data_IF_201063811509
#
_entry.id   IF_201063811509
#
_cell.length_a   1.000
_cell.length_b   1.000
_cell.length_c   1.000
_cell.angle_alpha   90.00
_cell.angle_beta   90.00
_cell.angle_gamma   90.00
#
_symmetry.space_group_name_H-M   'P 1'
#
loop_
_entity.id
_entity.type
_entity.pdbx_description
1 polymer ?
#
# COMPACT_ATOMS: atom_id res chain seq x y z
N UNK A 1 -7.86 -4.06 -13.69
CA UNK A 1 -6.38 -4.39 -13.27
C UNK A 1 -6.27 -3.66 -12.33
N UNK A 2 -5.85 -3.55 -10.94
CA UNK A 2 -5.50 -2.99 -9.84
C UNK A 2 -4.15 -1.90 -10.15
N UNK A 3 -3.15 -2.69 -11.28
CA UNK A 3 -1.98 -1.87 -11.99
C UNK A 3 -2.72 0.01 -12.65
N UNK A 4 -4.18 -0.60 -13.50
CA UNK A 4 -4.17 0.43 -14.24
C UNK A 4 -4.98 1.32 -13.30
N UNK A 5 -5.63 1.12 -12.50
CA UNK A 5 -6.30 1.81 -11.42
C UNK A 5 -5.26 2.62 -10.99
N UNK A 6 -3.96 1.96 -10.06
CA UNK A 6 -2.74 2.95 -9.66
C UNK A 6 -2.22 3.65 -10.71
N UNK A 7 -2.05 3.57 -11.44
CA UNK A 7 -0.52 4.21 -12.44
C UNK A 7 -2.17 5.48 -13.08
N UNK A 8 -3.47 5.35 -13.64
CA UNK A 8 -4.22 6.35 -14.18
C UNK A 8 -5.00 7.18 -13.17
N UNK A 9 -5.25 6.50 -11.82
CA UNK A 9 -5.90 6.99 -10.60
C UNK A 9 -5.08 7.86 -9.74
N UNK A 10 -4.38 6.73 -8.74
CA UNK A 10 -4.06 7.37 -7.63
C UNK A 10 -2.69 7.87 -8.06
N UNK A 11 -1.62 7.53 -8.70
CA UNK A 11 -0.34 8.09 -8.78
C UNK A 11 -0.71 9.24 -10.02
N UNK A 12 -1.73 9.56 -10.92
CA UNK A 12 -1.93 11.04 -11.33
C UNK A 12 -2.72 11.81 -10.36
N UNK A 13 -3.46 11.37 -9.94
CA UNK A 13 -3.91 12.50 -8.50
C UNK A 13 -2.65 12.79 -7.96
N UNK A 14 -2.10 12.38 -7.11
CA UNK A 14 -1.11 12.68 -5.75
C UNK A 14 -0.41 12.96 -7.02
N UNK A 15 0.77 13.42 -7.65
CA UNK A 15 1.29 13.94 -8.88
C UNK A 15 0.90 15.19 -9.63
N UNK A 16 -0.26 14.99 -9.25
CA UNK A 16 -1.26 16.47 -9.81
C UNK A 16 -1.51 17.26 -8.53
N UNK A 17 -2.69 16.89 -7.57
CA UNK A 17 -3.44 17.58 -6.69
C UNK A 17 -2.47 17.53 -5.37
N UNK A 18 -1.99 16.12 -5.20
CA UNK A 18 -0.89 16.26 -3.76
C UNK A 18 0.36 16.10 -3.78
N UNK A 19 1.00 16.85 -4.53
CA UNK A 19 2.45 16.77 -4.28
C UNK A 19 3.35 16.67 -2.82
N UNK A 20 3.15 17.24 -2.01
CA UNK A 20 3.67 16.63 -0.52
C UNK A 20 3.70 15.46 -0.18
N UNK A 21 2.68 14.86 -1.13
CA UNK A 21 2.20 13.35 -0.26
C UNK A 21 3.44 12.35 -0.96
N UNK A 22 4.49 11.53 -0.40
CA UNK A 22 5.37 10.81 -0.79
C UNK A 22 4.74 9.54 -1.51
N UNK A 23 4.27 9.56 -2.54
CA UNK A 23 3.19 8.09 -2.42
C UNK A 23 4.04 6.23 -2.30
N UNK A 24 3.62 5.64 -1.78
CA UNK A 24 4.57 4.45 -1.44
C UNK A 24 4.15 3.28 -1.62
N UNK A 25 3.95 2.56 -3.06
CA UNK A 25 3.24 0.90 -3.19
C UNK A 25 3.73 -0.49 -2.06
N UNK A 26 2.66 -0.90 -1.37
CA UNK A 26 3.35 -2.26 -0.79
C UNK A 26 4.01 -2.59 -1.17
N UNK A 27 3.56 -3.51 -2.53
CA UNK A 27 4.09 -5.02 -3.18
C UNK A 27 5.06 -4.26 -4.47
N UNK A 28 5.75 -3.18 -3.91
CA UNK A 28 7.18 -2.42 -4.55
C UNK A 28 7.95 -2.49 -3.08
N UNK A 29 7.75 -2.74 -2.16
CA UNK A 29 8.32 -3.00 -0.80
C UNK A 29 8.95 -4.34 -1.07
N UNK A 30 10.32 -4.60 -1.92
CA UNK A 30 10.61 -6.11 -1.89
C UNK A 30 11.77 -6.45 -0.49
N UNK A 31 11.53 -7.61 -0.07
CA UNK A 31 12.17 -8.63 0.71
C UNK A 31 11.32 -9.08 1.66
N UNK A 32 11.80 -10.97 1.63
CA UNK A 32 10.82 -11.50 2.73
C UNK A 32 10.61 -11.53 4.11
N UNK A 33 11.88 -11.06 4.87
CA UNK A 33 11.70 -11.15 6.30
C UNK A 33 11.89 -9.66 6.64
N UNK A 34 11.81 -8.50 5.72
CA UNK A 34 11.51 -7.09 6.24
C UNK A 34 10.53 -6.82 5.89
N UNK A 35 9.81 -7.51 5.06
CA UNK A 35 8.22 -6.68 4.27
C UNK A 35 7.36 -6.78 6.27
N UNK A 36 7.38 -7.47 6.82
CA UNK A 36 6.45 -7.48 8.40
C UNK A 36 7.16 -5.76 8.76
N UNK A 37 8.18 -5.51 9.35
CA UNK A 37 8.62 -4.53 10.18
C UNK A 37 8.41 -3.95 8.96
N UNK A 38 8.86 -3.40 8.07
CA UNK A 38 8.58 -1.86 7.07
C UNK A 38 6.94 -1.68 7.16
N UNK A 39 6.28 -3.05 6.78
CA UNK A 39 4.37 -2.76 6.47
C UNK A 39 3.88 -1.97 7.56
N UNK A 40 4.48 -2.68 8.77
CA UNK A 40 3.73 -2.37 9.84
C UNK A 40 3.97 -1.00 10.47
N UNK A 41 5.15 -0.53 9.78
CA UNK A 41 5.83 0.86 10.65
C UNK A 41 4.98 1.70 9.38
N UNK A 42 4.95 1.51 8.39
CA UNK A 42 4.37 2.60 7.19
C UNK A 42 2.47 2.48 7.75
N UNK A 43 2.17 1.40 8.02
CA UNK A 43 0.60 1.35 8.26
C UNK A 43 0.26 2.41 9.41
N UNK A 44 1.08 2.07 10.68
CA UNK A 44 1.36 3.26 11.55
C UNK A 44 1.65 4.20 11.45
N UNK A 45 2.50 5.08 10.72
CA UNK A 45 3.22 6.10 10.46
C UNK A 45 2.36 6.35 9.26
N UNK A 46 2.32 6.21 8.19
CA UNK A 46 1.38 7.04 6.95
C UNK A 46 0.40 8.05 7.65
N UNK A 47 0.40 9.11 6.55
CA UNK A 47 -0.48 9.78 7.08
C UNK A 47 -2.03 9.52 6.50
N UNK A 48 -1.87 9.00 5.07
CA UNK A 48 -3.02 8.42 4.72
C UNK A 48 -2.76 6.75 3.98
N UNK A 49 -3.58 6.14 4.41
CA UNK A 49 -3.66 4.73 3.41
C UNK A 49 -4.51 4.85 3.06
N UNK A 50 -4.56 3.95 0.98
CA UNK A 50 -5.42 3.70 0.18
C UNK A 50 -5.29 1.93 0.03
N UNK A 51 -6.64 1.23 0.68
CA UNK A 51 -7.04 -0.02 0.82
C UNK A 51 -7.55 -0.37 -0.24
N UNK A 52 -7.12 -1.16 -1.55
CA UNK A 52 -8.00 -1.31 -2.68
C UNK A 52 -8.39 -3.44 -2.32
N UNK A 53 -9.46 -3.33 -1.74
CA UNK A 53 -9.76 -4.84 -1.57
C UNK A 53 -10.27 -5.76 -2.31
N UNK A 54 -10.51 -4.80 -3.72
CA UNK A 54 -10.87 -5.85 -4.67
C UNK A 54 -10.76 -7.41 -5.33
N UNK A 55 -11.19 -7.93 -5.48
CA UNK A 55 -10.83 -9.74 -5.47
C UNK A 55 -11.09 -10.62 -4.21
N UNK A 56 -11.61 -9.59 -2.71
CA UNK A 56 -11.29 -9.98 -1.08
C UNK A 56 -9.77 -9.97 -1.06
N UNK A 57 -8.37 -9.99 -1.39
CA UNK A 57 -7.38 -9.98 -1.56
C UNK A 57 -7.22 -10.09 0.38
N UNK A 58 -6.76 -11.69 0.69
CA UNK A 58 -6.53 -11.77 2.07
C UNK A 58 -5.78 -11.16 2.85
N UNK A 59 -4.08 -10.41 2.26
CA UNK A 59 -3.30 -9.58 2.22
C UNK A 59 -3.96 -8.53 2.91
N UNK A 60 -4.46 -7.58 1.40
CA UNK A 60 -5.24 -6.18 1.89
C UNK A 60 -6.11 -6.15 2.66
N UNK A 61 -6.99 -7.55 2.94
CA UNK A 61 -7.74 -6.94 3.85
C UNK A 61 -6.89 -7.48 5.55
N UNK A 62 -5.94 -8.32 6.17
CA UNK A 62 -5.29 -8.08 6.73
C UNK A 62 -4.73 -7.03 7.49
N UNK A 63 -4.14 -6.14 6.50
CA UNK A 63 -3.50 -4.95 6.48
C UNK A 63 -4.31 -3.72 6.86
N UNK A 64 -5.31 -3.88 6.21
CA UNK A 64 -6.63 -2.84 6.27
C UNK A 64 -6.79 -2.98 7.61
N UNK A 65 -7.11 -4.59 8.08
CA UNK A 65 -7.35 -4.61 9.74
C UNK A 65 -6.62 -3.90 10.62
N UNK A 66 -5.22 -4.50 10.20
CA UNK A 66 -4.09 -3.92 11.40
C UNK A 66 -4.26 -2.07 11.39
N UNK A 67 -4.04 -1.51 9.94
CA UNK A 67 -4.24 -0.14 10.23
C UNK A 67 -5.53 0.27 10.61
N UNK A 68 -6.93 -0.45 10.74
CA UNK A 68 -7.98 0.06 11.54
C UNK A 68 -7.88 0.09 13.03
N UNK A 69 -6.77 -0.75 13.18
CA UNK A 69 -6.35 -1.15 15.04
C UNK A 69 -5.56 -0.33 15.49
N UNK A 70 -4.29 0.30 14.24
CA UNK A 70 -3.41 0.95 14.53
C UNK A 70 -3.62 2.66 14.82
N UNK A 71 -4.79 3.28 13.67
CA UNK A 71 -5.42 4.29 13.12
C UNK A 71 -6.53 4.81 13.63
N UNK A 72 -7.12 5.82 13.69
CA UNK A 72 -8.46 5.91 13.95
C UNK A 72 -8.79 6.66 12.90
N UNK A 73 -8.12 7.17 12.01
CA UNK A 73 -8.72 7.64 10.71
C UNK A 73 -7.99 7.71 9.84
N UNK A 74 -7.91 8.61 8.66
CA UNK A 74 -7.08 8.55 6.96
C UNK A 74 -6.63 7.38 6.35
N UNK A 75 -7.53 6.26 6.68
CA UNK A 75 -7.92 5.50 5.44
C UNK A 75 -9.05 5.19 4.77
N UNK A 76 -8.84 4.98 3.23
CA UNK A 76 -9.82 4.91 2.24
C UNK A 76 -9.39 3.73 1.70
N UNK A 77 -10.77 3.16 1.80
CA UNK A 77 -11.01 1.32 0.85
C UNK A 77 -11.79 1.62 -0.25
N UNK A 78 -10.96 1.28 -1.36
CA UNK A 78 -11.42 1.37 -2.85
C UNK A 78 -11.92 -0.05 -3.24
N UNK A 79 -12.85 -0.44 -4.00
CA UNK A 79 -13.28 -1.97 -4.41
C UNK A 79 -13.87 -1.99 -5.71
N UNK A 80 -13.62 -2.79 -6.62
CA UNK A 80 -14.51 -2.67 -7.78
C UNK A 80 -16.00 -3.27 -7.36
N UNK A 81 -16.88 -2.53 -8.20
CA UNK A 81 -18.48 -2.59 -8.17
C UNK A 81 -18.86 -3.99 -7.92
N UNK A 82 -18.50 -4.54 -9.13
CA UNK A 82 -18.76 -6.35 -9.33
C UNK A 82 -18.05 -7.17 -7.85
N UNK A 83 -17.28 -6.96 -7.30
CA UNK A 83 -16.88 -7.49 -5.76
C UNK A 83 -18.41 -6.78 -5.01
N UNK A 84 -19.01 -5.76 -4.96
CA UNK A 84 -19.49 -5.20 -3.53
C UNK A 84 -20.58 -6.79 -2.75
N UNK A 85 -20.66 -7.74 -3.71
CA UNK A 85 -21.32 -8.95 -3.08
C UNK A 85 -20.55 -9.41 -2.06
N UNK A 86 -19.15 -9.34 -2.22
CA UNK A 86 -18.03 -10.19 -1.51
C UNK A 86 -17.24 -8.76 -0.53
N UNK A 87 -17.84 -7.81 0.12
CA UNK A 87 -17.52 -6.77 1.44
C UNK A 87 -18.20 -7.52 2.78
N UNK A 88 -16.60 -8.03 3.27
CA UNK A 88 -16.67 -8.53 4.50
C UNK A 88 -17.81 -7.98 5.20
N UNK A 89 -18.98 -8.21 6.18
CA UNK A 89 -19.70 -7.87 6.96
C UNK A 89 -19.04 -6.59 7.97
N UNK A 90 -18.07 -6.84 8.74
CA UNK A 90 -17.39 -5.51 9.35
C UNK A 90 -17.02 -4.96 8.91
N UNK A 91 -17.12 -4.82 7.19
CA UNK A 91 -16.44 -2.87 6.59
C UNK A 91 -17.82 -3.02 5.64
N UNK A 92 -18.96 -3.39 5.59
CA UNK A 92 -20.11 -2.52 5.36
C UNK A 92 -20.42 -1.61 5.78
N UNK A 93 -20.20 -0.89 7.10
CA UNK A 93 -20.48 -0.03 7.62
C UNK A 93 -19.29 1.28 6.93
N UNK A 94 -18.40 1.07 6.98
CA UNK A 94 -17.31 2.24 6.08
C UNK A 94 -17.63 2.69 4.48
N UNK A 95 -17.49 3.63 4.66
CA UNK A 95 -17.52 4.36 3.33
C UNK A 95 -16.11 4.27 2.59
N UNK A 96 -17.02 3.17 1.56
CA UNK A 96 -16.27 2.50 0.36
C UNK A 96 -15.87 3.48 -1.04
N UNK A 97 -14.94 3.96 -1.80
CA UNK A 97 -15.12 4.24 -2.85
C UNK A 97 -14.77 2.98 -3.90
N UNK A 98 -15.94 3.05 -4.67
CA UNK A 98 -16.10 1.80 -6.04
C UNK A 98 -16.34 2.58 -6.72
N UNK A 99 -15.52 1.66 -7.85
CA UNK A 99 -15.43 1.87 -9.35
C UNK A 99 -15.47 0.78 -10.22
N UNK A 100 -16.03 0.95 -11.22
CA UNK A 100 -16.46 0.12 -12.03
C UNK A 100 -15.16 -1.02 -12.75
N UNK A 101 -15.39 -2.44 -13.29
CA UNK A 101 -14.07 -2.92 -13.90
C UNK A 101 -14.07 -2.79 -15.16
N UNK A 102 -12.31 -2.80 -15.35
CA UNK A 102 -12.26 -2.12 -16.74
C UNK A 102 -11.86 -2.70 -17.34
N UNK A 103 -11.24 -4.10 -17.01
CA UNK A 103 -10.52 -4.69 -17.58
C UNK A 103 -9.23 -4.25 -17.66
N UNK A 104 -8.56 -4.49 -18.81
CA UNK A 104 -7.72 -4.07 -19.44
C UNK A 104 -7.20 -2.37 -20.05
N UNK A 105 -8.59 -1.64 -20.06
CA UNK A 105 -8.83 -0.52 -20.61
C UNK A 105 -9.40 0.45 -19.59
N UNK A 106 -9.05 1.12 -19.29
CA UNK A 106 -9.55 2.86 -18.55
C UNK A 106 -9.73 3.87 -19.77
N UNK A 107 -10.87 4.49 -19.99
CA UNK A 107 -10.47 5.98 -20.39
C UNK A 107 -9.96 6.59 -20.25
N UNK A 108 -9.94 8.14 -20.67
CA UNK A 108 -9.48 8.99 -19.65
C UNK A 108 -10.62 9.63 -19.26
N UNK A 109 -11.96 9.67 -19.61
CA UNK A 109 -13.00 10.76 -18.78
C UNK A 109 -13.30 9.31 -17.38
N UNK A 110 -13.28 8.11 -17.69
CA UNK A 110 -13.46 7.47 -16.51
C UNK A 110 -12.65 7.34 -15.68
N UNK A 111 -11.12 7.43 -16.19
CA UNK A 111 -10.12 7.94 -14.73
C UNK A 111 -10.57 9.20 -14.08
N UNK A 112 -11.03 10.34 -14.65
CA UNK A 112 -10.81 11.14 -14.46
C UNK A 112 -12.18 11.47 -13.61
N UNK A 113 -13.13 11.12 -13.85
CA UNK A 113 -14.20 11.03 -12.95
C UNK A 113 -14.31 9.64 -11.18
N UNK A 114 -12.94 8.90 -11.69
CA UNK A 114 -12.94 8.39 -10.37
C UNK A 114 -11.32 9.02 -9.53
N UNK A 115 -10.82 9.88 -10.44
CA UNK A 115 -9.95 11.32 -9.79
C UNK A 115 -10.84 12.41 -8.93
N UNK A 116 -11.68 12.60 -9.44
CA UNK A 116 -12.33 13.55 -8.99
C UNK A 116 -13.12 13.08 -7.49
N UNK A 117 -13.49 11.54 -7.37
CA UNK A 117 -14.50 11.14 -6.19
C UNK A 117 -13.08 10.90 -5.20
N UNK A 118 -12.08 10.41 -5.62
CA UNK A 118 -11.06 9.97 -4.57
C UNK A 118 -10.18 11.44 -4.32
N UNK A 119 -10.30 11.93 -4.95
CA UNK A 119 -10.05 13.99 -4.40
C UNK A 119 -10.58 14.24 -3.07
N UNK A 120 -11.95 13.80 -3.51
CA UNK A 120 -13.16 14.12 -2.17
C UNK A 120 -12.69 13.19 -1.19
N UNK A 121 -12.14 11.85 -1.02
CA UNK A 121 -11.98 11.13 0.29
C UNK A 121 -10.93 11.71 0.55
N UNK A 122 -9.93 12.02 -0.03
CA UNK A 122 -8.53 12.58 0.64
C UNK A 122 -8.75 13.73 1.39
N UNK A 123 -9.42 15.00 0.52
CA UNK A 123 -10.11 16.08 1.16
C UNK A 123 -10.80 15.12 2.29
N UNK A 124 -11.69 15.18 2.19
CA UNK A 124 -12.67 14.10 3.91
C UNK A 124 -11.79 13.51 4.89
N UNK A 125 -10.39 12.92 4.54
CA UNK A 125 -9.37 11.85 5.14
C UNK A 125 -9.12 13.11 6.13
N UNK A 126 -8.27 14.43 5.97
CA UNK A 126 -7.76 15.51 6.53
C UNK A 126 -8.72 16.03 7.79
N UNK A 127 -10.05 15.70 7.86
CA UNK A 127 -11.22 16.03 8.91
C UNK A 127 -10.38 15.50 10.11
N UNK A 128 -9.97 13.93 10.60
CA UNK A 128 -9.49 13.60 11.22
C UNK A 128 -10.93 12.94 12.13
N UNK A 129 -11.59 12.60 10.94
CA UNK A 129 -12.78 11.46 11.35
C UNK A 129 -12.74 10.31 11.68
N UNK A 130 -13.27 9.52 13.03
CA UNK A 130 -12.96 8.11 12.21
C UNK A 130 -13.48 7.66 11.74
N UNK A 131 -12.62 6.79 11.17
CA UNK A 131 -13.25 6.30 9.45
C UNK A 131 -12.95 3.64 10.36
N UNK A 132 -11.74 4.28 11.32
CA UNK A 132 -11.98 2.52 12.03
C UNK A 132 -13.17 2.17 12.71
N UNK A 133 -13.36 1.30 12.19
CA UNK A 133 -14.51 0.09 12.86
C UNK A 133 -14.01 0.25 14.51
N UNK A 134 -12.95 -0.40 15.23
CA UNK A 134 -12.53 -0.61 15.95
C UNK A 134 -12.87 0.94 17.24
N UNK A 135 -12.25 2.19 16.58
CA UNK A 135 -12.58 3.27 17.47
C UNK A 135 -13.95 4.25 17.40
N UNK A 136 -14.60 3.62 16.28
CA UNK A 136 -16.02 4.16 16.48
C UNK A 136 -16.36 3.35 17.48
N UNK A 137 -16.78 2.06 17.49
CA UNK A 137 -17.30 0.97 18.27
C UNK A 137 -16.73 1.18 20.21
N UNK A 138 -15.34 1.70 20.01
CA UNK A 138 -14.14 1.45 21.09
C UNK A 138 -13.40 3.01 21.39
N UNK A 139 -14.87 4.09 21.82
CA UNK A 139 -14.12 5.15 21.90
C UNK A 139 -12.94 5.57 22.75
N UNK A 140 -12.98 4.82 23.39
CA UNK A 140 -12.11 4.76 25.24
C UNK A 140 -10.62 3.75 24.70
N UNK A 141 -10.68 3.36 23.47
CA UNK A 141 -9.04 3.00 23.19
C UNK A 141 -8.19 3.46 22.85
N UNK A 142 -7.39 3.72 23.17
CA UNK A 142 -6.30 4.48 22.48
C UNK A 142 -5.31 3.77 21.09
N UNK A 143 -5.29 4.53 20.25
CA UNK A 143 -4.06 4.35 19.20
C UNK A 143 -2.57 4.04 19.48
N UNK A 144 -1.94 3.17 19.36
CA UNK A 144 -0.56 2.56 19.91
C UNK A 144 0.05 3.81 19.37
N UNK A 145 1.37 3.96 19.80
CA UNK A 145 2.03 4.98 19.08
C UNK A 145 3.47 4.82 18.87
N UNK A 146 4.03 5.09 17.57
CA UNK A 146 5.76 4.45 17.74
C UNK A 146 6.49 5.58 17.80
N UNK A 147 7.46 5.81 18.45
CA UNK A 147 8.34 6.95 19.02
C UNK A 147 9.16 6.57 17.21
N UNK A 148 9.47 8.50 17.15
CA UNK A 148 10.02 8.62 15.18
C UNK A 148 11.15 7.95 15.54
N UNK A 149 12.38 8.17 16.42
CA UNK A 149 13.61 7.16 16.82
C UNK A 149 13.22 6.12 16.03
N UNK A 150 12.67 5.01 16.94
CA UNK A 150 12.51 3.92 16.57
C UNK A 150 12.04 3.62 14.89
N UNK A 151 10.76 4.53 14.67
CA UNK A 151 10.61 4.18 12.78
C UNK A 151 11.47 4.67 12.59
N UNK A 152 12.46 5.63 12.44
CA UNK A 152 13.46 6.08 11.64
C UNK A 152 14.78 4.73 11.48
N UNK A 153 15.06 4.11 12.81
CA UNK A 153 15.70 2.91 12.66
C UNK A 153 15.19 1.45 11.85
N UNK A 154 14.12 1.78 12.01
CA UNK A 154 13.30 0.55 11.13
C UNK A 154 13.54 0.64 9.35
N UNK A 155 12.82 1.74 9.31
CA UNK A 155 13.04 2.43 7.67
C UNK A 155 14.18 2.50 7.38
N UNK A 156 15.21 3.01 8.41
CA UNK A 156 16.78 2.81 7.53
C UNK A 156 17.39 1.72 7.43
N UNK A 157 17.03 0.83 8.10
CA UNK A 157 17.65 -0.84 8.19
C UNK A 157 16.23 -1.45 6.93
N UNK A 158 15.25 -0.98 6.96
CA UNK A 158 14.49 -1.47 5.36
C UNK A 158 15.10 -0.82 4.35
N UNK A 159 15.32 0.35 3.99
CA UNK A 159 16.12 0.63 3.09
C UNK A 159 17.58 0.24 2.70
N UNK A 160 18.22 0.32 3.73
CA UNK A 160 19.75 -0.40 3.48
C UNK A 160 19.43 -1.82 3.31
N UNK A 161 18.61 -2.43 3.40
CA UNK A 161 18.46 -3.80 2.88
C UNK A 161 17.86 -4.03 1.64
N UNK A 162 16.90 -2.74 1.25
CA UNK A 162 16.54 -3.15 0.02
C UNK A 162 17.51 -2.49 -1.12
N UNK A 163 18.64 -1.82 -1.16
CA UNK A 163 19.67 -1.48 -1.50
C UNK A 163 20.49 -2.75 -1.52
N UNK A 164 20.89 -3.30 -0.72
CA UNK A 164 21.65 -4.62 -0.80
C UNK A 164 21.21 -5.55 -1.99
N UNK A 165 19.51 -5.64 -1.56
CA UNK A 165 19.00 -6.53 -2.74
C UNK A 165 18.85 -6.47 -4.12
N UNK A 166 18.72 -4.88 -4.77
CA UNK A 166 19.17 -4.00 -5.71
C UNK A 166 20.33 -4.97 -6.26
N UNK A 167 21.02 -4.42 -5.48
CA UNK A 167 22.49 -4.26 -6.16
C UNK A 167 22.79 -6.00 -6.21
N UNK A 168 22.61 -6.93 -5.96
CA UNK A 168 22.94 -8.14 -5.80
C UNK A 168 21.40 -8.90 -6.98
N UNK A 169 20.74 -8.17 -7.03
CA UNK A 169 20.03 -8.44 -8.76
C UNK A 169 21.13 -8.01 -9.79
N UNK A 170 21.03 -6.69 -9.88
CA UNK A 170 21.99 -6.32 -10.57
C UNK A 170 23.40 -6.82 -10.88
N UNK A 171 23.80 -7.59 -9.92
CA UNK A 171 25.18 -8.08 -10.63
C UNK A 171 25.04 -9.13 -10.69
N UNK A 172 23.60 -10.23 -10.19
CA UNK A 172 23.07 -11.23 -11.10
C UNK A 172 22.63 -10.98 -12.41
N UNK A 173 22.33 -10.03 -12.74
CA UNK A 173 21.98 -10.04 -14.21
C UNK A 173 23.07 -9.46 -15.21
N UNK A 174 23.90 -8.65 -14.42
CA UNK A 174 25.53 -8.41 -15.08
C UNK A 174 25.66 -9.57 -15.54
N UNK A 175 26.24 -10.98 -14.66
CA UNK A 175 26.62 -12.31 -14.78
C UNK A 175 26.33 -12.72 -15.94
N UNK A 176 24.77 -12.71 -16.08
CA UNK A 176 23.95 -13.25 -16.64
C UNK A 176 24.38 -13.22 -18.14
N UNK A 177 24.24 -11.77 -18.43
CA UNK A 177 24.55 -10.76 -19.59
C UNK A 177 25.87 -11.37 -20.09
N UNK A 178 27.24 -11.38 -19.67
CA UNK A 178 28.49 -12.03 -19.83
C UNK A 178 28.74 -13.66 -19.71
N UNK A 179 28.05 -14.23 -19.72
CA UNK A 179 27.02 -15.44 -20.06
C UNK A 179 28.00 -16.20 -18.61
N UNK A 180 28.33 -15.66 -18.16
CA UNK A 180 29.21 -16.13 -16.50
C UNK A 180 27.81 -16.51 -15.50
N UNK A 181 27.21 -18.11 -15.67
CA UNK A 181 26.17 -18.27 -15.32
C UNK A 181 26.80 -19.01 -13.56
N UNK A 182 27.42 -19.81 -13.50
CA UNK A 182 28.18 -19.80 -11.91
C UNK A 182 28.16 -18.68 -11.18
N UNK A 183 28.97 -18.07 -11.58
CA UNK A 183 29.00 -17.11 -10.18
C UNK A 183 27.41 -16.37 -10.21
N UNK A 184 26.69 -15.93 -11.31
CA UNK A 184 25.53 -15.35 -11.62
C UNK A 184 24.32 -16.31 -9.77
N UNK A 185 24.26 -17.59 -10.55
CA UNK A 185 23.81 -18.59 -9.50
C UNK A 185 24.16 -18.63 -8.29
N UNK A 186 25.85 -18.04 -7.91
CA UNK A 186 26.14 -17.86 -6.34
C UNK A 186 25.67 -16.60 -5.64
N UNK A 187 25.24 -15.43 -6.24
CA UNK A 187 24.94 -14.30 -6.05
C UNK A 187 23.23 -14.38 -5.71
N UNK A 188 22.54 -15.41 -6.74
CA UNK A 188 21.21 -15.73 -6.61
C UNK A 188 20.91 -16.32 -5.44
N UNK A 189 21.74 -17.03 -4.86
CA UNK A 189 22.06 -17.95 -3.46
C UNK A 189 22.18 -16.98 -2.65
N UNK A 190 22.67 -16.22 -2.39
CA UNK A 190 23.28 -15.28 -1.26
C UNK A 190 21.96 -14.25 -1.40
N UNK A 191 21.46 -14.20 -2.24
CA UNK A 191 19.68 -13.25 -2.01
C UNK A 191 18.82 -14.28 -1.19
N UNK A 192 19.02 -15.54 -1.93
CA UNK A 192 17.90 -16.59 -0.80
C UNK A 192 17.99 -16.71 0.40
N UNK A 193 19.76 -16.34 1.11
CA UNK A 193 19.87 -16.35 1.90
C UNK A 193 19.77 -15.06 2.84
N UNK A 194 19.74 -13.97 2.20
CA UNK A 194 19.52 -12.60 2.92
C UNK A 194 18.00 -12.02 2.94
#
# INVERSE_FOLDING_TARGET
DLDLIYKQVIKRLFDSDFKDYQLIRADEISGSEIIDISMYSLLIKSDLVIADITTSNENALYELGIRHALKPFSTIIMMQKSDKGSIPFDLSHNRILTYDDYGEYLDEDEAANIRKLLKEFVLASQENKTDSPLYTYLPNVTPPSLDDSDYEKILEKALHKEQTISNYIEQANSLKKQNNFENSVEIWNKLHDA
#
